data_IF_510244135037
#
_entry.id   IF_510244135037
#
_cell.length_a   1.000
_cell.length_b   1.000
_cell.length_c   1.000
_cell.angle_alpha   90.00
_cell.angle_beta   90.00
_cell.angle_gamma   90.00
#
_symmetry.space_group_name_H-M   'P 1'
#
loop_
_entity.id
_entity.type
_entity.pdbx_description
1 polymer ?
#
# COMPACT_ATOMS: atom_id res chain seq x y z
N UNK A 1 -52.26 9.14 -42.53
CA UNK A 1 -51.65 7.69 -42.10
C UNK A 1 -49.75 8.05 -41.61
N UNK A 2 -49.31 8.13 -43.60
CA UNK A 2 -47.78 8.30 -43.35
C UNK A 2 -46.92 9.19 -42.31
N UNK A 3 -47.76 10.39 -41.73
CA UNK A 3 -46.98 11.55 -40.88
C UNK A 3 -46.85 11.10 -39.76
N UNK A 4 -48.02 10.04 -39.28
CA UNK A 4 -48.24 9.93 -38.16
C UNK A 4 -47.55 8.91 -37.68
N UNK A 5 -46.96 7.85 -38.57
CA UNK A 5 -46.07 6.91 -38.72
C UNK A 5 -44.77 7.13 -38.41
N UNK A 6 -44.40 8.17 -39.35
CA UNK A 6 -43.42 8.75 -39.23
C UNK A 6 -42.63 9.84 -37.72
N UNK A 7 -43.99 10.03 -37.58
CA UNK A 7 -43.21 11.16 -36.08
C UNK A 7 -43.44 10.02 -34.81
N UNK A 8 -43.85 8.66 -35.30
CA UNK A 8 -43.83 7.73 -34.00
C UNK A 8 -42.97 7.37 -33.97
N UNK A 9 -42.01 6.76 -35.20
CA UNK A 9 -40.71 6.39 -35.87
C UNK A 9 -39.89 6.76 -34.96
N UNK A 10 -39.71 8.22 -35.06
CA UNK A 10 -38.75 9.81 -35.00
C UNK A 10 -38.76 9.91 -33.26
N UNK A 11 -40.01 9.69 -32.56
CA UNK A 11 -40.52 9.93 -31.16
C UNK A 11 -40.04 8.52 -30.70
N UNK A 12 -39.67 7.41 -31.14
CA UNK A 12 -38.86 6.26 -31.08
C UNK A 12 -37.38 5.98 -31.04
N UNK A 13 -36.87 6.57 -32.05
CA UNK A 13 -35.52 6.95 -32.05
C UNK A 13 -34.81 7.59 -31.42
N UNK A 14 -35.88 8.83 -30.85
CA UNK A 14 -35.48 9.75 -30.29
C UNK A 14 -34.99 9.31 -28.93
N UNK A 15 -36.09 8.39 -28.04
CA UNK A 15 -36.71 7.76 -26.65
C UNK A 15 -35.16 6.80 -26.85
N UNK A 16 -34.50 5.91 -27.83
CA UNK A 16 -33.99 4.94 -27.75
C UNK A 16 -32.37 5.75 -27.56
N UNK A 17 -32.64 6.84 -28.45
CA UNK A 17 -31.31 7.53 -28.39
C UNK A 17 -30.83 8.09 -27.06
N UNK A 18 -31.94 8.57 -26.41
CA UNK A 18 -31.86 9.66 -25.04
C UNK A 18 -31.64 8.50 -23.96
N UNK A 19 -32.26 7.35 -23.80
CA UNK A 19 -31.93 5.84 -23.05
C UNK A 19 -30.60 5.80 -23.28
N UNK A 20 -29.87 5.58 -24.40
CA UNK A 20 -28.28 5.24 -24.84
C UNK A 20 -27.51 6.75 -24.11
N UNK A 21 -27.84 7.81 -24.06
CA UNK A 21 -26.88 8.96 -23.54
C UNK A 21 -26.93 9.17 -22.26
N UNK A 22 -28.41 8.44 -21.66
CA UNK A 22 -29.02 8.32 -20.34
C UNK A 22 -28.21 7.58 -19.61
N UNK A 23 -28.04 6.06 -20.38
CA UNK A 23 -27.45 4.97 -19.50
C UNK A 23 -26.05 4.93 -19.37
N UNK A 24 -25.87 5.94 -18.98
CA UNK A 24 -24.37 6.53 -19.08
C UNK A 24 -22.51 5.64 -19.63
N UNK A 25 -23.20 5.14 -20.87
CA UNK A 25 -22.13 4.27 -21.58
C UNK A 25 -21.11 5.31 -22.04
N UNK A 26 -22.01 6.45 -22.41
CA UNK A 26 -21.06 8.09 -23.42
C UNK A 26 -20.31 8.29 -22.16
N UNK A 27 -20.64 8.54 -21.26
CA UNK A 27 -20.03 8.95 -19.82
C UNK A 27 -18.38 8.35 -19.16
N UNK A 28 -18.83 6.85 -19.42
CA UNK A 28 -17.75 5.81 -19.09
C UNK A 28 -16.60 6.21 -20.29
N UNK A 29 -17.16 6.01 -21.85
CA UNK A 29 -16.17 6.39 -22.82
C UNK A 29 -15.16 7.51 -22.23
N UNK A 30 -16.03 8.87 -22.92
CA UNK A 30 -15.56 10.48 -22.05
C UNK A 30 -13.77 10.01 -20.70
N UNK A 31 -15.02 9.62 -19.66
CA UNK A 31 -14.20 8.90 -18.32
C UNK A 31 -13.10 8.56 -18.70
N UNK A 32 -13.06 7.11 -19.48
CA UNK A 32 -11.58 6.26 -20.10
C UNK A 32 -10.53 6.97 -20.77
N UNK A 33 -11.17 7.93 -21.97
CA UNK A 33 -10.37 9.13 -22.24
C UNK A 33 -9.54 9.66 -21.69
N UNK A 34 -9.67 10.25 -20.79
CA UNK A 34 -9.39 11.09 -20.37
C UNK A 34 -8.67 10.40 -19.01
N UNK A 35 -8.62 9.56 -18.41
CA UNK A 35 -7.83 8.95 -17.81
C UNK A 35 -6.75 8.32 -18.36
N UNK A 36 -6.84 7.67 -20.02
CA UNK A 36 -5.51 7.49 -20.29
C UNK A 36 -4.56 8.20 -20.17
N UNK A 37 -5.18 9.65 -20.98
CA UNK A 37 -4.04 11.22 -20.78
C UNK A 37 -3.50 10.93 -19.55
N UNK A 38 -3.95 11.05 -18.76
CA UNK A 38 -3.71 10.89 -17.41
C UNK A 38 -2.40 10.08 -16.78
N UNK A 39 -2.64 8.82 -17.05
CA UNK A 39 -1.70 8.20 -16.65
C UNK A 39 -0.60 7.89 -17.96
N UNK A 40 -0.78 8.70 -19.00
CA UNK A 40 0.80 8.82 -19.46
C UNK A 40 1.54 9.85 -19.08
N UNK A 41 1.04 10.80 -18.49
CA UNK A 41 2.11 11.71 -17.42
C UNK A 41 2.39 10.98 -16.55
N UNK A 42 1.93 10.08 -15.56
CA UNK A 42 2.23 9.41 -14.69
C UNK A 42 3.78 8.74 -14.65
N UNK A 43 4.63 9.31 -13.46
CA UNK A 43 6.14 8.95 -13.07
C UNK A 43 5.97 8.38 -11.47
N UNK A 44 6.68 7.16 -11.32
CA UNK A 44 7.24 6.60 -9.96
C UNK A 44 5.61 6.29 -9.20
N UNK A 45 4.81 5.84 -10.22
CA UNK A 45 3.64 5.57 -9.39
C UNK A 45 3.45 4.15 -9.14
N UNK A 46 2.36 3.70 -8.38
CA UNK A 46 2.08 1.89 -8.21
C UNK A 46 1.04 1.51 -8.87
N UNK A 47 1.07 0.37 -9.52
CA UNK A 47 0.22 -0.60 -10.14
C UNK A 47 -0.12 -1.57 -9.23
N UNK A 48 -1.72 -1.60 -9.46
CA UNK A 48 -2.58 -2.45 -8.41
C UNK A 48 -3.04 -3.21 -9.57
N UNK A 49 -2.95 -4.51 -9.96
CA UNK A 49 -3.56 -5.40 -11.42
C UNK A 49 -4.73 -5.97 -9.92
N UNK A 50 -5.51 -6.42 -10.27
CA UNK A 50 -6.97 -6.18 -9.93
C UNK A 50 -7.54 -5.71 -8.61
N UNK A 51 -8.50 -5.26 -8.83
CA UNK A 51 -9.31 -4.27 -7.63
C UNK A 51 -10.39 -5.21 -6.85
N UNK A 52 -10.45 -6.66 -6.44
CA UNK A 52 -10.85 -6.92 -6.07
C UNK A 52 -10.70 -6.53 -3.94
N UNK A 53 -10.85 -7.53 -2.93
CA UNK A 53 -10.76 -7.43 -1.80
C UNK A 53 -9.63 -6.85 -1.19
N UNK A 54 -8.41 -7.50 -2.11
CA UNK A 54 -7.04 -7.13 -1.56
C UNK A 54 -6.38 -6.31 -1.94
N UNK A 55 -6.78 -5.98 -3.21
CA UNK A 55 -6.37 -5.08 -4.17
C UNK A 55 -7.12 -3.47 -3.86
N UNK A 56 -8.27 -3.59 -3.75
CA UNK A 56 -9.14 -2.35 -3.55
C UNK A 56 -8.52 -1.67 -1.68
N UNK A 57 -8.22 -2.93 -1.16
CA UNK A 57 -7.52 -2.35 0.28
C UNK A 57 -6.11 -1.90 0.48
N UNK A 58 -5.07 -2.21 -0.73
CA UNK A 58 -4.11 -1.98 -0.68
C UNK A 58 -3.77 -0.28 -1.47
N UNK A 59 -4.76 -0.53 -2.58
CA UNK A 59 -4.97 1.16 -3.25
C UNK A 59 -5.54 1.87 -2.69
N UNK A 60 -6.24 1.42 -1.22
CA UNK A 60 -6.85 2.66 -0.18
C UNK A 60 -5.76 3.29 0.53
N UNK A 61 -4.84 2.34 1.03
CA UNK A 61 -3.41 2.45 1.72
C UNK A 61 -2.39 2.88 1.18
N UNK A 62 -2.12 2.41 -0.19
CA UNK A 62 -1.22 3.90 -0.71
C UNK A 62 -1.40 5.03 -1.23
N UNK A 63 -2.78 5.47 -1.40
CA UNK A 63 -3.46 6.50 -1.21
C UNK A 63 -3.52 6.86 0.29
N UNK A 64 -3.89 6.64 0.78
CA UNK A 64 -4.05 7.19 2.40
C UNK A 64 -2.43 8.03 2.71
N UNK A 65 -1.39 7.31 2.43
CA UNK A 65 -0.26 7.64 2.09
C UNK A 65 0.57 8.51 1.24
N UNK A 66 -0.43 9.16 -0.08
CA UNK A 66 -0.21 9.91 -0.74
C UNK A 66 0.78 9.40 -1.90
N UNK A 67 0.48 8.45 -2.08
CA UNK A 67 0.62 7.58 -3.27
C UNK A 67 0.41 7.70 -4.79
N UNK A 68 0.43 8.11 -5.67
CA UNK A 68 -0.28 7.89 -7.19
C UNK A 68 -0.20 6.39 -7.76
N UNK A 69 -1.44 6.20 -7.93
CA UNK A 69 -1.99 4.63 -8.13
C UNK A 69 -2.58 4.75 -9.65
N UNK A 70 -2.57 3.54 -9.92
CA UNK A 70 -2.99 3.10 -11.25
C UNK A 70 -3.48 1.72 -11.24
N UNK A 71 -5.09 1.42 -11.21
CA UNK A 71 -5.72 0.29 -11.03
C UNK A 71 -5.64 -0.48 -12.35
N UNK A 72 -5.78 -1.63 -12.39
CA UNK A 72 -5.43 -1.91 -13.71
C UNK A 72 -6.98 -3.55 -12.95
N UNK A 73 -7.50 -3.63 -13.86
CA UNK A 73 -9.10 -4.61 -13.79
C UNK A 73 -9.69 -4.63 -14.72
N UNK A 74 -10.19 -5.89 -14.52
CA UNK A 74 -11.06 -6.79 -16.35
C UNK A 74 -12.75 -6.01 -15.49
N UNK A 75 -13.03 -5.71 -14.12
CA UNK A 75 -14.73 -5.64 -14.02
C UNK A 75 -14.99 -4.26 -14.36
N UNK A 76 -15.31 -3.37 -14.78
CA UNK A 76 -15.21 -1.60 -14.95
C UNK A 76 -16.04 -1.59 -13.69
N UNK A 77 -17.47 -2.20 -13.50
CA UNK A 77 -18.18 -2.60 -12.09
C UNK A 77 -17.23 -2.18 -10.98
N UNK A 78 -16.74 -3.15 -10.64
CA UNK A 78 -15.63 -2.97 -8.97
C UNK A 78 -15.22 -1.61 -9.28
N UNK A 79 -14.69 -0.83 -10.21
CA UNK A 79 -13.72 0.45 -10.04
C UNK A 79 -14.78 1.16 -9.94
N UNK A 80 -16.12 1.33 -10.79
CA UNK A 80 -17.27 2.57 -10.37
C UNK A 80 -17.64 2.28 -9.11
N UNK A 81 -18.58 1.01 -8.48
CA UNK A 81 -18.83 1.49 -7.25
C UNK A 81 -17.89 1.45 -6.32
N UNK A 82 -16.92 1.69 -6.37
CA UNK A 82 -15.97 2.15 -5.33
C UNK A 82 -15.67 4.08 -5.34
N UNK A 83 -15.19 4.00 -6.92
CA UNK A 83 -15.62 5.53 -7.24
C UNK A 83 -16.73 6.21 -6.69
N UNK A 84 -17.91 6.04 -6.64
CA UNK A 84 -19.56 6.27 -6.14
C UNK A 84 -19.64 5.97 -4.35
N UNK A 85 -18.71 5.17 -4.06
CA UNK A 85 -18.75 4.93 -2.39
C UNK A 85 -17.16 5.88 -1.79
N UNK A 86 -17.11 6.90 -1.86
CA UNK A 86 -15.99 8.10 -1.50
C UNK A 86 -14.85 7.58 -1.94
N UNK A 87 -14.27 7.24 -3.20
CA UNK A 87 -13.01 6.74 -3.30
C UNK A 87 -12.68 8.13 -4.07
N UNK A 88 -13.48 8.73 -4.74
CA UNK A 88 -13.25 9.68 -5.59
C UNK A 88 -13.18 8.80 -7.29
N UNK A 89 -12.39 9.57 -8.15
CA UNK A 89 -11.69 9.53 -9.61
C UNK A 89 -10.80 8.29 -9.22
N UNK A 90 -10.93 7.01 -9.46
CA UNK A 90 -10.00 6.46 -9.64
C UNK A 90 -8.94 6.11 -10.81
N UNK A 91 -7.48 6.41 -11.13
CA UNK A 91 -7.24 6.27 -12.68
C UNK A 91 -6.92 4.61 -12.64
N UNK A 92 -7.16 3.86 -13.66
CA UNK A 92 -8.14 2.98 -14.18
C UNK A 92 -7.81 2.86 -15.89
N UNK A 93 -6.88 1.04 -15.50
CA UNK A 93 -7.21 0.34 -16.98
C UNK A 93 -7.66 -0.58 -17.11
N UNK A 94 -9.32 -0.60 -17.64
CA UNK A 94 -9.75 -1.57 -17.72
C UNK A 94 -9.20 -2.41 -18.90
N UNK A 95 -9.03 -3.91 -18.22
CA UNK A 95 -8.39 -4.89 -19.02
C UNK A 95 -7.78 -6.03 -18.45
N UNK A 96 -7.27 -7.07 -19.30
CA UNK A 96 -6.54 -8.00 -18.26
C UNK A 96 -4.95 -7.80 -18.00
N UNK A 97 -5.04 -7.76 -16.79
CA UNK A 97 -3.58 -7.55 -16.38
C UNK A 97 -2.45 -8.61 -17.01
N UNK A 98 -2.94 -9.70 -17.16
CA UNK A 98 -2.06 -10.97 -17.69
C UNK A 98 -1.74 -10.75 -18.64
N UNK A 99 -1.87 -9.41 -19.99
CA UNK A 99 -1.30 -9.06 -21.17
C UNK A 99 -0.34 -8.05 -20.84
N UNK A 100 0.22 -7.70 -21.72
CA UNK A 100 1.21 -6.56 -21.80
C UNK A 100 0.80 -5.47 -22.54
N UNK A 101 -0.31 -5.56 -23.10
CA UNK A 101 -0.85 -4.48 -23.74
C UNK A 101 -1.81 -3.35 -22.47
N UNK A 102 -1.67 -4.40 -21.58
CA UNK A 102 -2.87 -3.48 -20.64
C UNK A 102 -1.74 -2.82 -19.62
N UNK A 103 -0.75 -3.36 -19.20
CA UNK A 103 0.44 -3.14 -18.19
C UNK A 103 1.27 -2.09 -18.79
N UNK A 104 1.38 -1.97 -20.12
CA UNK A 104 1.96 -1.21 -20.92
C UNK A 104 0.89 0.26 -20.97
N UNK A 105 -0.53 0.55 -21.14
CA UNK A 105 -1.37 1.36 -20.97
C UNK A 105 -1.36 2.03 -19.26
N UNK A 106 -1.05 0.95 -18.48
CA UNK A 106 -0.99 1.29 -17.04
C UNK A 106 0.13 2.11 -16.90
N UNK A 107 1.47 2.21 -17.40
CA UNK A 107 2.67 2.73 -17.48
C UNK A 107 3.84 1.73 -16.89
N UNK A 108 3.84 0.83 -17.08
CA UNK A 108 4.76 -0.14 -16.59
C UNK A 108 5.94 0.02 -16.33
N UNK A 109 6.57 0.60 -17.89
CA UNK A 109 7.91 0.80 -17.86
C UNK A 109 8.68 2.15 -16.82
N UNK A 110 7.34 2.85 -16.23
CA UNK A 110 7.43 4.17 -15.15
C UNK A 110 7.55 4.26 -14.04
N UNK A 111 6.57 3.25 -13.75
CA UNK A 111 5.81 2.52 -12.61
C UNK A 111 7.38 2.31 -11.24
N UNK A 112 7.52 2.63 -10.13
CA UNK A 112 8.08 1.88 -9.06
C UNK A 112 7.54 0.85 -8.71
N UNK A 113 6.56 0.38 -8.65
CA UNK A 113 5.97 -0.44 -8.05
C UNK A 113 4.66 -1.45 -8.66
N UNK A 114 4.57 -2.42 -8.75
CA UNK A 114 3.31 -3.60 -9.19
C UNK A 114 2.55 -4.28 -7.86
N UNK A 115 1.29 -4.09 -7.48
CA UNK A 115 0.84 -5.65 -6.73
C UNK A 115 0.19 -6.13 -7.62
N UNK A 116 0.22 -7.11 -7.57
CA UNK A 116 -0.52 -8.19 -8.60
C UNK A 116 -1.58 -8.73 -7.46
N UNK A 117 -2.59 -8.69 -6.92
CA UNK A 117 -3.81 -9.38 -6.12
C UNK A 117 -5.13 -9.89 -7.15
N UNK A 118 -4.86 -10.64 -7.88
CA UNK A 118 -5.23 -11.38 -8.55
C UNK A 118 -6.30 -12.79 -8.12
N UNK A 119 -7.11 -13.30 -8.01
CA UNK A 119 -8.31 -14.70 -7.17
C UNK A 119 -7.38 -15.24 -8.13
N UNK A 120 -6.56 -15.83 -9.03
CA UNK A 120 -5.95 -16.91 -9.09
C UNK A 120 -4.32 -16.57 -9.36
N UNK A 121 -3.69 -17.77 -8.31
CA UNK A 121 -2.07 -17.88 -8.22
C UNK A 121 -1.23 -17.38 -9.81
N UNK A 122 -1.99 -18.70 -10.70
CA UNK A 122 -1.28 -19.27 -12.17
C UNK A 122 -1.30 -17.40 -13.12
N UNK A 123 -2.38 -16.72 -12.87
CA UNK A 123 -2.55 -15.47 -13.28
C UNK A 123 -1.84 -14.26 -12.50
N UNK A 124 -1.94 -14.02 -11.60
CA UNK A 124 -0.16 -13.50 -10.45
C UNK A 124 1.01 -13.95 -11.29
N UNK A 125 1.45 -15.24 -11.15
CA UNK A 125 2.32 -15.60 -11.93
C UNK A 125 2.70 -14.79 -13.01
N UNK A 126 1.93 -15.25 -14.32
CA UNK A 126 1.72 -14.04 -15.80
C UNK A 126 2.00 -12.69 -15.12
N UNK A 127 1.48 -12.41 -14.57
CA UNK A 127 1.64 -10.58 -14.28
C UNK A 127 2.71 -10.37 -13.79
N UNK A 128 3.55 -10.98 -12.80
CA UNK A 128 4.85 -11.28 -12.48
C UNK A 128 5.95 -10.93 -13.32
N UNK A 129 6.22 -12.16 -13.89
CA UNK A 129 6.78 -12.07 -14.75
C UNK A 129 7.04 -11.34 -16.03
N UNK A 130 5.57 -11.05 -16.88
CA UNK A 130 5.75 -9.74 -17.57
C UNK A 130 6.07 -8.81 -17.46
N UNK A 131 5.63 -8.24 -15.95
CA UNK A 131 6.01 -7.01 -15.30
C UNK A 131 7.74 -6.60 -15.31
N UNK A 132 8.42 -8.10 -14.72
CA UNK A 132 9.56 -8.03 -14.52
C UNK A 132 10.57 -8.05 -16.09
N UNK A 133 9.91 -8.38 -17.07
CA UNK A 133 10.24 -8.36 -18.67
C UNK A 133 10.03 -6.95 -19.29
N UNK A 134 9.16 -6.25 -18.74
CA UNK A 134 8.66 -4.64 -19.20
C UNK A 134 9.39 -4.08 -18.10
N UNK A 135 9.70 -4.33 -16.74
CA UNK A 135 10.48 -3.50 -16.09
C UNK A 135 11.39 -4.46 -15.39
N UNK A 136 12.50 -4.57 -15.92
CA UNK A 136 13.72 -4.93 -14.63
C UNK A 136 13.76 -4.59 -13.22
N UNK A 137 13.61 -3.29 -13.19
CA UNK A 137 14.03 -2.25 -11.49
C UNK A 137 12.73 -2.31 -11.07
N UNK A 138 11.16 -2.47 -11.83
CA UNK A 138 9.89 -2.67 -11.24
C UNK A 138 9.98 -3.70 -9.52
N UNK A 139 9.94 -2.83 -8.24
CA UNK A 139 9.15 -3.80 -7.46
C UNK A 139 8.56 -4.53 -7.62
N UNK A 140 8.18 -5.64 -7.47
CA UNK A 140 7.00 -6.68 -7.65
C UNK A 140 6.37 -7.15 -5.98
N UNK A 141 5.10 -7.23 -5.76
CA UNK A 141 4.39 -7.59 -4.85
C UNK A 141 3.56 -8.27 -5.13
N UNK A 142 3.60 -9.78 -4.93
CA UNK A 142 2.30 -10.96 -5.68
C UNK A 142 1.85 -11.01 -4.44
N UNK A 143 0.18 -11.43 -4.64
CA UNK A 143 -0.66 -12.31 -3.94
C UNK A 143 -0.26 -13.99 -3.86
N UNK A 144 -0.66 -14.73 -3.32
CA UNK A 144 -0.46 -16.26 -3.21
C UNK A 144 -1.87 -16.47 -2.39
N UNK A 145 -2.28 -17.79 -2.87
CA UNK A 145 -3.51 -18.16 -2.32
C UNK A 145 -2.93 -19.72 -1.53
N UNK A 146 -1.48 -19.93 -2.70
CA UNK A 146 -1.52 -21.07 -1.52
C UNK A 146 0.44 -21.43 -1.60
N UNK A 147 0.68 -21.78 -0.66
CA UNK A 147 2.51 -21.78 -0.30
C UNK A 147 2.85 -22.46 -1.18
N UNK A 148 2.36 -23.47 -2.60
CA UNK A 148 3.45 -24.10 -3.25
C UNK A 148 3.48 -23.09 -4.62
N UNK A 149 2.80 -22.00 -4.42
CA UNK A 149 2.59 -20.83 -5.64
C UNK A 149 3.83 -19.84 -4.91
N UNK A 150 4.23 -19.39 -3.88
CA UNK A 150 5.11 -18.64 -3.36
C UNK A 150 6.97 -18.88 -4.50
N UNK A 151 7.27 -19.85 -4.26
CA UNK A 151 8.71 -20.37 -4.77
C UNK A 151 7.97 -19.74 -6.36
N UNK A 152 7.00 -20.35 -7.08
CA UNK A 152 6.95 -19.82 -8.47
C UNK A 152 6.78 -18.52 -8.86
N UNK A 153 6.25 -17.40 -7.83
CA UNK A 153 5.72 -16.40 -7.84
C UNK A 153 6.89 -15.29 -7.47
N UNK A 154 8.30 -16.10 -6.63
CA UNK A 154 9.66 -15.61 -6.77
C UNK A 154 10.23 -15.72 -7.54
N UNK A 155 10.41 -17.10 -8.42
CA UNK A 155 11.31 -17.47 -8.99
C UNK A 155 10.08 -16.60 -10.48
N UNK A 156 9.28 -16.03 -11.06
CA UNK A 156 8.66 -15.65 -12.09
C UNK A 156 9.08 -13.49 -11.62
N UNK A 157 9.68 -13.33 -10.64
CA UNK A 157 10.31 -12.00 -10.62
C UNK A 157 9.86 -11.22 -9.42
N UNK A 158 8.85 -11.89 -8.79
CA UNK A 158 8.52 -10.99 -7.43
C UNK A 158 9.13 -10.67 -6.59
N UNK A 159 9.70 -9.90 -6.08
CA UNK A 159 10.48 -9.38 -4.91
C UNK A 159 9.84 -9.73 -3.31
N UNK A 160 8.29 -9.41 -3.77
CA UNK A 160 7.77 -10.44 -1.77
C UNK A 160 6.53 -10.79 -2.61
N UNK A 161 5.98 -11.96 -1.63
CA UNK A 161 4.44 -12.66 -1.74
C UNK A 161 4.20 -12.93 -0.44
N UNK A 162 3.06 -12.46 -0.36
CA UNK A 162 1.97 -12.15 0.53
C UNK A 162 0.85 -13.18 0.28
N UNK A 163 0.20 -14.22 1.81
CA UNK A 163 -1.20 -14.92 1.93
C UNK A 163 -1.71 -14.39 2.53
N UNK A 164 -2.81 -13.39 2.11
CA UNK A 164 -3.52 -12.53 3.12
C UNK A 164 -4.05 -13.18 4.37
N UNK A 165 -4.90 -14.73 3.25
CA UNK A 165 -5.53 -15.73 4.07
C UNK A 165 -4.70 -16.62 5.50
N UNK A 166 -3.38 -16.81 4.83
CA UNK A 166 -2.65 -17.57 6.11
C UNK A 166 -2.11 -16.24 7.22
N UNK A 167 -1.88 -15.12 7.05
CA UNK A 167 -1.96 -14.26 7.58
C UNK A 167 -2.91 -13.76 8.73
N UNK A 168 -4.35 -13.76 7.82
CA UNK A 168 -5.53 -13.64 8.36
C UNK A 168 -6.05 -14.39 9.61
N UNK A 169 -5.76 -16.11 8.89
CA UNK A 169 -6.04 -17.15 9.54
C UNK A 169 -5.14 -16.96 10.96
N UNK A 170 -3.81 -16.71 10.84
CA UNK A 170 -3.00 -16.58 11.93
C UNK A 170 -3.52 -15.68 12.74
N UNK A 171 -3.71 -14.70 12.58
CA UNK A 171 -4.46 -13.29 13.17
C UNK A 171 -5.08 -13.81 14.25
N UNK A 172 -6.36 -14.59 13.36
CA UNK A 172 -7.55 -15.01 14.09
C UNK A 172 -7.18 -15.82 15.40
N UNK A 173 -6.25 -16.68 15.24
CA UNK A 173 -5.66 -17.48 16.14
C UNK A 173 -5.57 -17.13 17.18
N UNK A 174 -4.53 -15.93 17.02
CA UNK A 174 -3.59 -15.04 17.78
C UNK A 174 -4.57 -14.16 18.94
N UNK A 175 -5.69 -13.50 18.09
CA UNK A 175 -6.67 -13.18 19.07
C UNK A 175 -7.35 -14.21 20.06
N UNK A 176 -7.50 -14.85 19.81
CA UNK A 176 -8.04 -15.87 21.45
C UNK A 176 -7.18 -16.31 21.89
N UNK A 177 -5.67 -16.75 21.11
CA UNK A 177 -4.80 -16.94 22.11
C UNK A 177 -4.15 -16.45 23.16
N UNK A 178 -3.96 -15.05 22.65
CA UNK A 178 -3.00 -13.83 22.83
C UNK A 178 -3.46 -12.31 23.24
N UNK A 179 -4.80 -11.84 23.43
CA UNK A 179 -5.31 -11.11 22.81
C UNK A 179 -4.57 -9.80 23.32
N UNK A 180 -4.53 -9.48 24.43
CA UNK A 180 -3.17 -8.61 25.05
C UNK A 180 -2.30 -8.06 24.07
N UNK A 181 -1.64 -9.37 23.89
CA UNK A 181 -0.19 -9.03 22.80
C UNK A 181 -0.68 -8.95 21.22
N UNK A 182 -1.91 -8.72 21.00
CA UNK A 182 -2.65 -8.46 19.75
C UNK A 182 -2.86 -7.11 19.88
N UNK A 183 -3.42 -6.77 20.88
CA UNK A 183 -3.94 -5.51 21.31
C UNK A 183 -2.66 -4.11 21.27
N UNK A 184 -1.96 -4.70 21.98
CA UNK A 184 -0.17 -3.99 22.16
C UNK A 184 0.43 -3.86 20.40
N UNK A 185 0.11 -4.81 20.24
CA UNK A 185 0.72 -4.73 18.80
C UNK A 185 -0.11 -3.64 17.49
N UNK A 186 -1.12 -4.01 17.86
CA UNK A 186 -2.01 -3.19 16.89
C UNK A 186 -2.04 -1.58 17.45
N UNK A 187 -1.93 -1.45 18.76
CA UNK A 187 -1.29 0.03 19.18
C UNK A 187 0.24 0.36 18.81
N UNK A 188 1.02 -0.03 17.96
CA UNK A 188 2.16 0.05 18.08
C UNK A 188 1.87 0.48 16.67
N UNK A 189 1.25 0.09 15.66
CA UNK A 189 0.51 -0.10 14.18
C UNK A 189 0.11 1.40 13.79
N UNK A 190 -0.15 1.88 15.05
CA UNK A 190 -1.40 3.36 15.13
C UNK A 190 -2.49 2.79 14.88
N UNK A 191 -2.78 2.08 15.37
CA UNK A 191 -4.39 1.42 15.17
C UNK A 191 -5.08 1.07 16.80
N UNK A 192 -6.08 1.65 17.30
CA UNK A 192 -6.78 1.85 17.81
C UNK A 192 -6.48 3.30 19.02
N UNK A 193 -7.43 4.02 19.86
CA UNK A 193 -7.64 5.01 21.01
C UNK A 193 -5.82 5.44 21.38
N UNK A 194 -4.83 4.33 21.75
CA UNK A 194 -3.88 4.79 22.28
C UNK A 194 -2.25 4.44 20.96
N UNK A 195 -2.49 5.25 20.46
CA UNK A 195 -1.02 5.18 19.43
C UNK A 195 0.18 4.80 20.45
N UNK A 196 0.79 4.21 19.71
CA UNK A 196 2.05 4.22 20.08
C UNK A 196 3.28 4.38 19.07
N UNK A 197 4.45 4.96 19.12
CA UNK A 197 5.11 4.76 18.00
C UNK A 197 6.14 4.58 18.54
N UNK A 198 7.13 3.93 17.60
CA UNK A 198 8.32 3.33 17.10
C UNK A 198 9.45 4.49 16.51
N UNK A 199 10.18 4.64 17.36
CA UNK A 199 11.27 5.81 16.69
C UNK A 199 12.54 6.00 16.77
N UNK A 200 12.81 5.75 15.78
CA UNK A 200 14.16 5.66 15.73
C UNK A 200 15.16 7.06 15.81
N UNK A 201 16.33 6.79 17.10
CA UNK A 201 16.92 8.11 17.64
C UNK A 201 18.47 7.65 16.97
N UNK A 202 18.99 8.29 16.01
CA UNK A 202 20.32 8.12 15.35
C UNK A 202 21.07 8.28 16.31
N UNK A 203 22.33 8.17 16.48
CA UNK A 203 23.51 9.18 17.47
C UNK A 203 23.47 10.49 17.15
N UNK A 204 23.92 10.53 15.42
CA UNK A 204 23.80 11.34 15.19
C UNK A 204 22.78 12.83 15.08
N UNK A 205 21.87 12.83 15.30
CA UNK A 205 21.04 13.14 15.59
C UNK A 205 20.57 13.59 17.43
N UNK A 206 21.40 12.86 17.88
CA UNK A 206 21.00 13.19 19.56
C UNK A 206 22.49 14.61 19.47
N UNK A 207 22.32 15.31 20.29
CA UNK A 207 22.51 16.75 20.79
C UNK A 207 23.99 16.75 21.59
N UNK A 208 24.83 17.34 21.22
CA UNK A 208 26.64 17.01 21.53
C UNK A 208 26.77 17.00 22.88
N UNK A 209 26.15 17.66 23.89
CA UNK A 209 26.19 17.54 25.36
C UNK A 209 25.13 15.86 25.67
N UNK A 210 24.43 15.38 24.98
CA UNK A 210 24.24 13.68 25.72
C UNK A 210 25.50 12.27 24.45
N UNK A 211 25.82 13.23 23.50
CA UNK A 211 26.50 11.99 22.98
C UNK A 211 27.81 11.43 23.94
N UNK A 212 27.91 10.42 23.84
CA UNK A 212 29.26 9.46 24.75
C UNK A 212 28.50 8.65 26.00
N UNK A 213 27.23 9.64 26.37
CA UNK A 213 26.47 8.97 27.60
C UNK A 213 26.29 7.55 27.59
N UNK A 214 25.93 6.77 28.36
CA UNK A 214 25.11 5.44 28.81
C UNK A 214 23.56 5.71 28.74
N UNK A 215 23.09 4.63 28.17
CA UNK A 215 21.43 4.79 28.52
C UNK A 215 20.91 4.99 30.14
N UNK A 216 21.73 4.70 31.02
CA UNK A 216 21.23 5.09 31.73
C UNK A 216 21.48 7.02 32.20
N UNK A 217 22.52 7.50 31.59
CA UNK A 217 22.92 8.65 31.58
C UNK A 217 22.20 9.57 30.96
N UNK A 218 21.61 9.30 29.99
CA UNK A 218 20.77 9.82 28.98
C UNK A 218 19.44 9.66 29.45
N UNK A 219 19.22 8.99 30.31
CA UNK A 219 17.87 8.79 31.77
C UNK A 219 16.06 8.98 30.66
N UNK A 220 16.28 8.78 29.34
CA UNK A 220 15.35 9.29 28.71
C UNK A 220 13.85 8.79 29.09
N UNK A 221 13.45 7.48 29.51
CA UNK A 221 12.46 7.32 30.27
C UNK A 221 11.72 8.19 31.16
N UNK A 222 12.74 9.15 32.51
CA UNK A 222 12.24 10.15 33.25
C UNK A 222 11.87 11.00 32.82
N UNK A 223 13.19 11.73 31.69
CA UNK A 223 12.92 12.88 31.06
C UNK A 223 11.55 13.05 29.83
N UNK A 224 11.61 11.89 28.99
CA UNK A 224 10.46 11.80 28.07
C UNK A 224 9.21 10.94 28.52
N UNK A 225 8.89 10.10 29.11
CA UNK A 225 8.14 8.82 29.54
C UNK A 225 8.67 7.97 28.27
N UNK A 226 9.23 8.33 27.07
CA UNK A 226 9.43 7.07 26.01
C UNK A 226 10.53 5.93 27.08
N UNK A 227 10.90 4.92 26.44
CA UNK A 227 11.44 3.54 26.55
C UNK A 227 12.82 3.48 25.46
N UNK A 228 13.98 3.49 25.60
CA UNK A 228 14.25 2.29 24.79
C UNK A 228 14.39 0.81 24.44
N UNK A 229 13.86 0.23 24.06
CA UNK A 229 13.44 -0.96 23.59
C UNK A 229 14.63 -1.64 22.59
N UNK A 230 15.70 -0.89 21.47
CA UNK A 230 16.45 -1.69 21.08
C UNK A 230 17.47 -0.95 20.33
N UNK A 231 18.89 -1.59 20.22
CA UNK A 231 19.45 -0.44 19.67
C UNK A 231 20.22 -1.34 18.64
N UNK A 232 20.53 -0.54 17.89
CA UNK A 232 21.15 -1.38 16.15
C UNK A 232 22.38 -0.66 16.11
N UNK A 233 23.34 -1.53 16.43
CA UNK A 233 24.99 -1.07 16.16
C UNK A 233 25.31 -0.49 14.65
N UNK A 234 26.19 0.12 14.73
CA UNK A 234 26.86 0.51 13.26
C UNK A 234 27.15 -0.83 12.69
N UNK A 235 27.28 -1.83 12.95
CA UNK A 235 27.82 -2.84 12.02
C UNK A 235 26.39 -3.89 12.13
N UNK A 236 25.13 -3.52 11.66
CA UNK A 236 23.98 -3.79 11.79
C UNK A 236 23.68 -4.88 12.57
N UNK A 237 24.27 -5.22 13.88
CA UNK A 237 24.01 -6.26 14.57
C UNK A 237 22.77 -5.29 15.24
N UNK A 238 21.81 -6.34 16.07
CA UNK A 238 20.33 -5.70 16.87
C UNK A 238 20.05 -6.15 18.29
N UNK A 239 20.54 -5.44 19.21
CA UNK A 239 20.31 -5.65 20.57
C UNK A 239 19.03 -5.24 21.31
N UNK A 240 18.14 -6.39 21.26
CA UNK A 240 16.99 -6.02 22.37
C UNK A 240 17.14 -5.79 23.45
N UNK A 241 16.56 -4.75 24.37
CA UNK A 241 16.57 -4.55 25.69
C UNK A 241 18.04 -4.01 26.23
N UNK A 242 18.71 -3.69 25.74
CA UNK A 242 20.15 -3.23 25.95
C UNK A 242 20.67 -2.87 27.22
N UNK A 243 21.83 -3.12 27.79
CA UNK A 243 21.66 -2.59 29.30
C UNK A 243 21.78 -1.54 29.53
N UNK A 244 21.52 -0.46 30.76
CA UNK A 244 21.69 0.02 31.18
C UNK A 244 22.79 1.04 31.37
N UNK A 245 23.79 0.70 31.18
CA UNK A 245 25.06 0.68 31.13
C UNK A 245 25.67 0.97 29.59
N UNK A 246 25.07 0.55 28.24
CA UNK A 246 25.64 0.85 26.94
C UNK A 246 25.58 2.03 26.86
N UNK A 247 26.79 2.07 26.02
CA UNK A 247 27.21 3.05 25.41
C UNK A 247 26.65 3.64 23.83
N UNK A 248 25.81 3.72 23.72
CA UNK A 248 25.71 4.07 22.21
C UNK A 248 26.95 5.06 21.33
N UNK A 249 27.55 4.87 20.23
CA UNK A 249 28.83 5.12 19.65
C UNK A 249 28.00 5.86 18.13
N UNK A 250 28.97 6.33 17.23
CA UNK A 250 28.76 6.87 16.34
C UNK A 250 28.41 5.27 14.98
N UNK A 251 27.27 6.11 14.12
CA UNK A 251 26.73 5.23 13.51
C UNK A 251 25.44 4.23 14.03
N UNK A 252 25.23 4.42 15.65
CA UNK A 252 24.18 3.43 16.26
C UNK A 252 23.24 4.24 16.13
N UNK A 253 21.89 3.07 16.45
CA UNK A 253 20.49 3.71 16.46
C UNK A 253 19.63 3.11 17.32
N UNK A 254 19.16 4.20 18.24
CA UNK A 254 18.17 3.77 19.63
C UNK A 254 16.88 3.41 18.90
N UNK A 255 16.18 2.75 19.17
CA UNK A 255 14.91 2.40 18.84
C UNK A 255 14.31 2.68 19.97
N UNK A 256 12.77 3.51 20.15
CA UNK A 256 12.53 4.07 21.35
C UNK A 256 11.24 4.15 20.83
N UNK A 257 10.15 3.44 22.21
CA UNK A 257 9.09 3.81 22.22
C UNK A 257 8.24 4.49 23.11
N UNK A 258 7.14 5.12 22.92
CA UNK A 258 6.30 5.94 23.45
C UNK A 258 5.08 6.28 23.03
N UNK A 259 4.37 7.32 23.54
CA UNK A 259 3.07 7.61 22.99
C UNK A 259 3.52 8.71 22.24
N UNK A 260 2.56 9.43 21.27
CA UNK A 260 2.89 10.34 20.68
C UNK A 260 3.41 11.75 21.20
N UNK A 261 3.03 12.08 22.18
CA UNK A 261 3.55 13.49 23.07
C UNK A 261 4.66 12.61 23.88
N UNK A 262 5.11 11.65 24.18
CA UNK A 262 6.28 10.82 24.60
C UNK A 262 7.60 11.47 23.58
N UNK A 263 7.41 10.77 22.04
CA UNK A 263 8.02 11.30 21.33
C UNK A 263 8.23 12.33 21.23
N UNK A 264 7.78 13.38 20.59
CA UNK A 264 7.72 14.60 20.96
C UNK A 264 8.58 15.28 21.75
N UNK A 265 8.49 15.03 22.84
CA UNK A 265 9.35 15.12 24.47
C UNK A 265 10.70 14.52 23.80
N UNK A 266 11.12 13.61 23.14
CA UNK A 266 11.80 13.02 22.81
C UNK A 266 12.93 13.90 21.40
N UNK A 267 12.22 14.28 20.97
CA UNK A 267 12.89 15.04 19.73
C UNK A 267 12.96 16.18 20.40
N UNK A 268 12.33 17.10 21.31
CA UNK A 268 13.09 18.17 21.78
C UNK A 268 13.52 18.52 22.04
N UNK A 269 14.07 17.01 23.93
CA UNK A 269 15.20 16.84 24.58
C UNK A 269 16.28 16.69 24.07
N UNK A 270 16.43 16.01 23.09
CA UNK A 270 17.71 14.96 22.37
C UNK A 270 17.97 15.43 20.85
N UNK A 271 17.00 15.64 20.11
CA UNK A 271 17.90 15.71 18.67
C UNK A 271 18.47 16.86 18.51
N UNK A 272 19.07 17.17 17.72
CA UNK A 272 20.02 18.82 16.84
C UNK A 272 18.60 19.10 16.30
#
# INVERSE_FOLDING_TARGET
>A
MYIFFNLLVIAYLVSVLTTYIFDGELRTIFKMFKTDQEIRGYHDHVIVCGFGRNGSKAYHELRANGATVVVVEQSPELVRDASENGSGAIATVIGDATTDETLLAAGIRRARALITALPKDADNVFVALTARELNPNLKIIARASLKTSESKLLRAGADSVVMPDEIGGSHMANLVMRPEVIRFLEMMNGLGPNKLRLEELSYREIQRSYQGLSIRELDIRSRTGATVIGLKQSTGEFTVSPSADTRPGPGDVLLVLGTEEQIHALAVQFRV
#
